data_IF_854181630734
#
_entry.id   IF_854181630734
#
_cell.length_a   1.000
_cell.length_b   1.000
_cell.length_c   1.000
_cell.angle_alpha   90.00
_cell.angle_beta   90.00
_cell.angle_gamma   90.00
#
_symmetry.space_group_name_H-M   'P 1'
#
loop_
_entity.id
_entity.type
_entity.pdbx_description
1 polymer ?
#
# COMPACT_ATOMS: atom_id res chain seq x y z
N UNK A 1 -16.10 18.54 -18.01
CA UNK A 1 -15.11 17.48 -18.29
C UNK A 1 -15.12 16.39 -17.37
N UNK A 2 -14.81 16.58 -15.77
CA UNK A 2 -14.63 16.17 -14.52
C UNK A 2 -16.32 15.45 -14.53
N UNK A 3 -17.10 15.66 -14.48
CA UNK A 3 -18.67 15.59 -14.06
C UNK A 3 -19.10 14.12 -15.60
N UNK A 4 -18.41 14.52 -16.34
CA UNK A 4 -18.86 13.29 -17.37
C UNK A 4 -17.51 12.17 -17.49
N UNK A 5 -16.38 12.13 -16.35
CA UNK A 5 -15.76 11.45 -16.28
C UNK A 5 -16.42 10.45 -15.15
N UNK A 6 -17.19 11.44 -14.13
CA UNK A 6 -17.88 10.74 -13.02
C UNK A 6 -19.17 10.06 -13.18
N UNK A 7 -19.72 10.51 -14.42
CA UNK A 7 -20.67 9.19 -14.84
C UNK A 7 -20.83 8.47 -15.46
N UNK A 8 -19.74 8.93 -16.34
CA UNK A 8 -18.95 7.50 -17.02
C UNK A 8 -18.28 6.19 -16.29
N UNK A 9 -17.53 6.91 -15.02
CA UNK A 9 -17.58 5.36 -13.90
C UNK A 9 -18.33 4.96 -13.53
N UNK A 10 -19.84 5.62 -13.07
CA UNK A 10 -21.10 5.19 -12.41
C UNK A 10 -21.65 4.45 -13.26
N UNK A 11 -21.32 4.81 -14.58
CA UNK A 11 -22.15 3.49 -15.44
C UNK A 11 -21.58 2.00 -15.47
N UNK A 12 -20.34 2.21 -15.03
CA UNK A 12 -19.35 0.87 -15.26
C UNK A 12 -19.23 0.30 -14.09
N UNK A 13 -20.01 0.49 -13.41
CA UNK A 13 -20.62 -0.76 -12.47
C UNK A 13 -21.35 -1.56 -13.32
N UNK A 14 -20.60 -2.82 -13.85
CA UNK A 14 -21.47 -3.77 -14.20
C UNK A 14 -21.72 -4.71 -12.92
N UNK A 15 -22.83 -5.68 -13.36
CA UNK A 15 -23.43 -6.51 -11.81
C UNK A 15 -22.15 -6.29 -10.98
N UNK A 16 -22.10 -6.46 -9.83
CA UNK A 16 -22.83 -6.96 -8.86
C UNK A 16 -21.69 -7.86 -9.14
N UNK A 17 -19.99 -7.98 -9.07
CA UNK A 17 -19.53 -9.18 -8.95
C UNK A 17 -19.08 -10.16 -7.55
N UNK A 18 -19.73 -10.59 -7.17
CA UNK A 18 -19.62 -11.23 -5.88
C UNK A 18 -18.52 -12.05 -5.46
N UNK A 19 -17.35 -12.14 -6.01
CA UNK A 19 -16.19 -12.91 -6.14
C UNK A 19 -15.31 -11.78 -5.06
N UNK A 20 -15.41 -11.05 -4.28
CA UNK A 20 -14.33 -9.85 -3.71
C UNK A 20 -14.70 -10.14 -2.48
N UNK A 21 -14.25 -11.03 -1.39
CA UNK A 21 -14.09 -11.24 -0.25
C UNK A 21 -12.48 -10.81 0.33
N UNK A 22 -12.16 -10.38 -0.59
CA UNK A 22 -10.73 -10.30 -0.42
C UNK A 22 -10.01 -8.65 -0.07
N UNK A 23 -11.33 -8.17 0.16
CA UNK A 23 -10.28 -6.51 1.00
C UNK A 23 -11.88 -6.88 2.11
N UNK A 24 -11.40 -6.99 3.50
CA UNK A 24 -12.04 -6.21 4.61
C UNK A 24 -12.76 -4.56 3.99
N UNK A 25 -14.02 -4.28 3.98
CA UNK A 25 -14.46 -3.24 3.65
C UNK A 25 -13.95 -1.99 4.53
N UNK A 26 -13.33 -1.28 4.18
CA UNK A 26 -12.26 -0.07 5.00
C UNK A 26 -13.32 -0.19 6.64
N UNK A 27 -12.99 -0.37 7.07
CA UNK A 27 -13.54 -0.60 8.44
C UNK A 27 -13.66 1.27 9.04
N UNK A 28 -14.92 1.71 9.25
CA UNK A 28 -15.13 3.26 9.71
C UNK A 28 -14.27 3.11 10.62
N UNK A 29 -13.14 4.14 10.31
CA UNK A 29 -11.87 4.21 11.75
C UNK A 29 -12.68 5.61 12.49
N UNK A 30 -13.87 5.00 13.46
CA UNK A 30 -14.11 6.02 14.58
C UNK A 30 -13.05 7.00 15.01
N UNK A 31 -12.99 8.36 15.39
CA UNK A 31 -12.42 9.41 15.83
C UNK A 31 -11.39 9.05 16.79
N UNK A 32 -10.09 9.40 16.72
CA UNK A 32 -9.25 9.08 17.80
C UNK A 32 -9.30 9.02 19.12
N UNK A 33 -9.10 7.49 19.54
CA UNK A 33 -9.32 7.68 21.28
C UNK A 33 -8.36 8.46 22.06
N UNK A 34 -9.07 9.70 22.98
CA UNK A 34 -8.35 10.79 23.34
C UNK A 34 -7.28 10.57 24.65
N UNK A 35 -6.77 9.17 24.53
CA UNK A 35 -6.37 8.48 25.56
C UNK A 35 -4.72 8.48 24.74
N UNK A 36 -3.41 9.27 25.15
CA UNK A 36 -2.43 9.43 24.62
C UNK A 36 -1.26 7.65 24.72
N UNK A 37 -2.01 6.99 25.69
CA UNK A 37 -1.17 6.19 26.80
C UNK A 37 -1.78 4.48 25.39
N UNK A 38 -2.81 4.55 24.61
CA UNK A 38 -3.46 3.60 23.89
C UNK A 38 -2.31 3.60 22.42
N UNK A 39 -2.17 1.98 22.49
CA UNK A 39 -1.61 1.94 21.07
C UNK A 39 -2.65 1.85 20.05
N UNK A 40 -2.48 2.27 18.85
CA UNK A 40 -3.28 2.72 17.97
C UNK A 40 -2.55 1.87 16.71
N UNK A 41 -3.43 0.55 16.35
CA UNK A 41 -3.14 0.08 15.25
C UNK A 41 -3.90 0.34 13.75
N UNK A 42 -3.94 0.64 12.81
CA UNK A 42 -4.68 0.72 11.29
C UNK A 42 -3.92 -0.61 10.40
N UNK A 43 -4.87 -1.00 9.88
CA UNK A 43 -4.37 -2.16 9.20
C UNK A 43 -4.90 -1.94 7.62
N UNK A 44 -4.37 -1.76 6.56
CA UNK A 44 -4.13 -1.97 5.20
C UNK A 44 -4.89 -0.39 5.31
N UNK A 45 -4.64 0.24 5.77
CA UNK A 45 -5.37 2.10 5.66
C UNK A 45 -4.96 2.84 4.42
N UNK A 46 -5.14 3.42 3.45
CA UNK A 46 -4.38 4.32 2.71
C UNK A 46 -4.22 5.46 3.28
N UNK A 47 -3.14 6.18 3.04
CA UNK A 47 -2.74 7.77 3.28
C UNK A 47 -3.71 8.41 3.78
N UNK A 48 -5.02 8.69 2.71
CA UNK A 48 -5.89 9.17 3.78
C UNK A 48 -6.74 9.38 4.65
N UNK A 49 -6.21 7.94 4.93
CA UNK A 49 -7.36 7.17 6.24
C UNK A 49 -6.32 7.29 7.29
N UNK A 50 -5.34 7.76 7.14
CA UNK A 50 -4.30 7.80 7.93
C UNK A 50 -3.95 8.99 8.88
N UNK A 51 -4.14 10.49 7.65
CA UNK A 51 -4.51 11.64 7.95
C UNK A 51 -4.58 11.92 9.23
N UNK A 52 -5.91 11.75 9.54
CA UNK A 52 -6.10 12.27 11.03
C UNK A 52 -5.44 11.69 12.43
N UNK A 53 -5.00 10.67 11.90
CA UNK A 53 -4.25 9.68 13.00
C UNK A 53 -3.08 9.86 12.99
N UNK A 54 -2.33 10.68 12.34
CA UNK A 54 -0.76 11.26 12.13
C UNK A 54 -0.05 12.27 13.66
N UNK A 55 -1.23 12.70 13.96
CA UNK A 55 -0.72 13.14 15.56
C UNK A 55 -0.50 12.23 17.13
N UNK A 56 -1.19 11.17 16.30
CA UNK A 56 -1.01 10.37 17.82
C UNK A 56 0.24 9.59 18.00
N UNK A 57 0.76 9.87 18.90
CA UNK A 57 2.29 9.47 19.36
C UNK A 57 2.42 7.60 19.22
N UNK A 58 1.30 6.60 19.48
CA UNK A 58 1.85 5.20 19.47
C UNK A 58 0.86 4.57 18.82
N UNK A 59 0.46 5.58 16.95
CA UNK A 59 0.39 5.30 15.74
C UNK A 59 1.26 3.65 15.25
N UNK A 60 0.46 2.76 14.86
CA UNK A 60 1.44 2.02 13.51
C UNK A 60 0.05 1.75 12.99
N UNK A 61 0.99 1.75 11.52
CA UNK A 61 -0.06 1.70 10.33
C UNK A 61 0.61 0.03 9.96
N UNK A 62 -0.03 -0.46 9.10
CA UNK A 62 0.48 -2.04 8.80
C UNK A 62 0.50 -2.41 7.07
N UNK A 63 0.70 -2.25 6.54
CA UNK A 63 0.24 -3.00 5.35
C UNK A 63 0.25 -4.51 6.06
N UNK A 64 -0.74 -5.45 5.71
CA UNK A 64 -0.52 -6.90 5.68
C UNK A 64 -1.20 -7.70 4.84
N UNK A 65 -0.18 -8.09 4.06
CA UNK A 65 -0.77 -8.59 2.34
C UNK A 65 -0.55 -10.65 2.98
N UNK A 66 -1.75 -11.14 2.37
CA UNK A 66 -1.36 -12.50 2.44
C UNK A 66 -3.14 -12.88 1.73
N UNK A 67 -3.15 -14.09 1.08
CA UNK A 67 -4.44 -14.61 0.75
C UNK A 67 -5.17 -15.39 2.23
N UNK A 68 -6.14 -14.83 2.70
CA UNK A 68 -6.89 -14.53 4.01
C UNK A 68 -7.06 -16.25 4.55
N UNK A 69 -7.24 -16.84 3.77
CA UNK A 69 -7.47 -18.57 4.55
C UNK A 69 -6.10 -19.06 4.43
N UNK A 70 -4.38 -18.66 3.76
CA UNK A 70 -3.25 -19.20 3.65
C UNK A 70 -3.11 -18.50 5.07
N UNK A 71 -3.06 -17.17 4.85
CA UNK A 71 -2.42 -15.61 6.08
C UNK A 71 -2.85 -16.18 7.44
N UNK A 72 -4.27 -16.58 7.52
CA UNK A 72 -4.45 -16.72 8.95
C UNK A 72 -4.14 -18.49 9.88
N UNK A 73 -3.45 -19.40 8.93
CA UNK A 73 -3.07 -20.63 8.93
C UNK A 73 -1.01 -20.45 8.97
N UNK A 74 -0.76 -19.50 8.25
CA UNK A 74 0.54 -19.57 7.79
C UNK A 74 1.21 -18.11 8.37
N UNK A 75 0.55 -17.30 8.92
CA UNK A 75 0.43 -15.39 9.38
C UNK A 75 0.52 -14.60 7.82
N UNK A 76 0.77 -13.56 8.22
CA UNK A 76 0.60 -12.62 6.86
C UNK A 76 1.94 -12.13 6.80
N UNK A 77 2.12 -11.22 5.87
CA UNK A 77 3.47 -10.77 5.45
C UNK A 77 3.53 -9.15 5.57
N UNK A 78 3.82 -8.52 6.43
CA UNK A 78 3.51 -7.59 7.24
C UNK A 78 4.54 -6.40 7.06
N UNK A 79 4.33 -4.97 6.62
CA UNK A 79 5.27 -4.27 6.71
C UNK A 79 4.56 -3.17 7.54
N UNK A 80 5.05 -2.38 8.79
CA UNK A 80 4.80 -1.71 9.82
C UNK A 80 5.14 -0.26 9.54
N UNK A 81 4.77 0.92 9.51
CA UNK A 81 5.04 2.12 9.51
C UNK A 81 4.64 2.62 10.82
N UNK A 82 5.43 3.70 11.37
CA UNK A 82 5.06 4.28 12.64
C UNK A 82 6.59 4.68 13.38
N UNK A 83 6.53 4.98 14.88
CA UNK A 83 7.60 5.53 15.56
C UNK A 83 8.38 4.35 16.21
N UNK A 84 9.33 4.44 15.98
CA UNK A 84 10.03 2.97 16.97
C UNK A 84 9.21 2.20 17.90
N UNK A 85 9.42 3.49 18.97
CA UNK A 85 8.62 3.10 20.26
C UNK A 85 7.18 1.97 19.97
N UNK A 86 6.31 2.85 19.30
CA UNK A 86 5.21 2.84 19.26
C UNK A 86 5.12 1.06 18.57
N UNK A 87 6.04 1.08 17.45
CA UNK A 87 6.26 -0.34 16.57
C UNK A 87 7.15 -1.46 17.94
N UNK A 88 8.02 -0.70 18.21
CA UNK A 88 8.31 -1.46 19.61
C UNK A 88 7.29 -2.18 20.67
N UNK A 89 6.68 -0.99 20.81
CA UNK A 89 5.14 -1.65 21.86
C UNK A 89 4.01 -2.65 20.77
N UNK A 90 4.07 -2.80 19.85
CA UNK A 90 3.48 -3.44 18.94
C UNK A 90 4.40 -5.03 18.54
N UNK A 91 5.20 -5.14 18.79
CA UNK A 91 6.00 -6.33 18.87
C UNK A 91 5.55 -7.45 18.56
N UNK A 92 4.82 -7.69 19.76
CA UNK A 92 3.89 -8.81 20.24
C UNK A 92 3.28 -9.38 19.54
N UNK A 93 2.07 -8.42 19.09
CA UNK A 93 0.79 -8.52 18.19
C UNK A 93 1.63 -8.48 16.58
N UNK A 94 2.68 -8.06 16.23
CA UNK A 94 3.01 -8.30 15.14
C UNK A 94 3.84 -9.62 14.88
N UNK A 95 4.56 -10.42 15.78
CA UNK A 95 5.34 -11.79 15.70
C UNK A 95 4.19 -12.60 15.83
N UNK A 96 2.84 -12.50 16.60
CA UNK A 96 1.71 -12.79 16.31
C UNK A 96 0.96 -13.49 15.40
N UNK A 97 0.90 -12.20 14.26
CA UNK A 97 -0.01 -12.49 12.84
C UNK A 97 1.12 -12.67 11.97
N UNK A 98 2.89 -12.26 11.65
CA UNK A 98 3.76 -13.00 10.80
C UNK A 98 3.74 -14.34 11.17
N UNK A 99 4.19 -14.70 10.10
CA UNK A 99 4.82 -16.14 9.93
C UNK A 99 5.71 -16.41 10.86
N UNK A 100 6.06 -17.85 11.30
CA UNK A 100 6.92 -18.59 12.14
C UNK A 100 8.33 -18.20 11.89
N UNK A 101 8.77 -17.38 11.15
CA UNK A 101 10.19 -17.14 10.81
C UNK A 101 10.79 -16.01 11.24
N UNK A 102 12.17 -15.75 11.57
CA UNK A 102 13.22 -14.70 11.91
C UNK A 102 12.78 -13.54 10.91
N UNK A 103 12.79 -12.47 11.64
CA UNK A 103 12.45 -10.83 10.43
C UNK A 103 11.19 -11.22 9.74
N UNK A 104 9.85 -11.99 9.95
CA UNK A 104 8.85 -12.39 9.06
C UNK A 104 7.53 -11.34 9.06
N UNK A 105 8.41 -9.81 9.66
CA UNK A 105 7.33 -8.51 9.64
C UNK A 105 8.60 -7.28 9.03
N UNK A 106 8.62 -6.85 9.27
CA UNK A 106 9.29 -5.35 8.30
C UNK A 106 9.23 -3.54 9.14
N UNK A 107 10.01 -3.43 9.64
CA UNK A 107 9.55 -1.96 9.58
C UNK A 107 9.76 -1.29 8.59
N UNK A 108 9.07 -0.26 7.96
CA UNK A 108 8.69 0.03 6.69
C UNK A 108 9.51 1.87 6.70
N UNK A 109 9.46 2.06 7.87
CA UNK A 109 9.53 3.60 8.06
C UNK A 109 8.66 4.30 9.15
N UNK A 110 8.71 5.69 9.16
CA UNK A 110 8.32 6.64 10.14
C UNK A 110 6.34 6.44 9.97
N UNK A 111 5.34 6.74 10.69
CA UNK A 111 4.04 6.87 10.30
C UNK A 111 3.70 7.37 8.58
N UNK A 112 2.91 6.03 8.48
CA UNK A 112 2.44 6.10 6.99
C UNK A 112 3.00 5.51 5.73
N UNK A 113 4.37 4.37 6.61
CA UNK A 113 5.08 3.84 5.64
C UNK A 113 4.15 2.59 5.39
N UNK A 114 3.18 1.96 6.33
CA UNK A 114 2.44 0.93 6.12
C UNK A 114 1.17 1.35 5.63
N UNK A 115 0.64 2.53 5.33
CA UNK A 115 -0.54 3.08 4.71
C UNK A 115 0.18 3.27 3.21
N UNK A 116 0.91 4.01 3.12
CA UNK A 116 1.91 4.14 1.69
C UNK A 116 2.20 2.44 0.83
N UNK A 117 2.51 1.75 1.91
CA UNK A 117 2.58 0.47 1.43
C UNK A 117 1.42 -0.37 1.01
N UNK A 118 0.25 -0.28 1.62
CA UNK A 118 -0.78 -0.53 1.56
C UNK A 118 -1.77 -0.06 0.51
N UNK A 119 -1.42 1.09 0.03
CA UNK A 119 -1.96 2.07 -1.37
C UNK A 119 -1.13 1.26 -2.57
N UNK A 120 -0.04 0.97 -2.64
CA UNK A 120 0.60 0.86 -3.72
C UNK A 120 0.00 -0.98 -3.88
N UNK A 121 -0.20 -1.86 -2.87
CA UNK A 121 -1.01 -3.05 -3.01
C UNK A 121 -2.22 -3.05 -3.51
N UNK A 122 -2.76 -2.00 -3.40
CA UNK A 122 -4.34 -1.66 -3.65
C UNK A 122 -4.04 -1.49 -4.84
N UNK A 123 -3.39 -0.39 -5.60
CA UNK A 123 -3.09 -0.27 -6.97
C UNK A 123 -2.93 -1.54 -7.86
N UNK A 124 -2.10 -2.34 -7.62
CA UNK A 124 -1.87 -3.40 -8.33
C UNK A 124 -2.79 -4.34 -8.12
N UNK A 125 -3.88 -4.43 -7.13
CA UNK A 125 -4.60 -5.53 -7.30
C UNK A 125 -5.81 -4.84 -7.98
N UNK A 126 -6.56 -3.17 -7.91
CA UNK A 126 -6.95 -2.99 -9.10
C UNK A 126 -6.80 -2.76 -10.51
N UNK A 127 -5.41 -3.34 -10.73
CA UNK A 127 -5.10 -3.26 -12.02
C UNK A 127 -4.77 -5.01 -12.52
N UNK A 128 -4.41 -5.66 -12.05
CA UNK A 128 -4.85 -7.58 -11.50
C UNK A 128 -6.12 -7.25 -12.08
N UNK A 129 -7.03 -6.84 -11.33
CA UNK A 129 -8.39 -7.23 -11.13
C UNK A 129 -9.42 -6.56 -12.81
N UNK A 130 -8.71 -5.62 -12.44
CA UNK A 130 -9.38 -4.56 -14.80
C UNK A 130 -8.80 -5.69 -15.44
N UNK A 131 -7.57 -5.89 -15.29
CA UNK A 131 -7.22 -6.77 -16.36
C UNK A 131 -7.69 -8.45 -16.30
N UNK A 132 -8.15 -9.16 -15.20
CA UNK A 132 -9.13 -10.27 -14.94
C UNK A 132 -10.14 -9.98 -15.61
N UNK A 133 -10.88 -9.04 -15.14
CA UNK A 133 -11.88 -8.37 -15.79
C UNK A 133 -12.22 -8.80 -17.37
N UNK A 134 -11.45 -7.92 -18.28
CA UNK A 134 -11.11 -7.96 -19.50
C UNK A 134 -10.74 -9.17 -19.84
N UNK A 135 -10.00 -10.47 -18.94
CA UNK A 135 -9.92 -11.51 -19.88
C UNK A 135 -11.06 -12.52 -19.23
N UNK A 136 -11.95 -12.12 -18.50
CA UNK A 136 -13.09 -12.72 -18.26
C UNK A 136 -14.16 -12.65 -18.55
N UNK A 137 -14.20 -11.52 -19.81
CA UNK A 137 -15.57 -11.11 -20.87
C UNK A 137 -16.46 -12.10 -21.25
N UNK A 138 -17.31 -12.40 -21.44
CA UNK A 138 -17.87 -13.34 -21.50
C UNK A 138 -17.82 -14.11 -23.58
N UNK A 139 -17.75 -12.44 -24.22
CA UNK A 139 -17.72 -12.05 -25.24
C UNK A 139 -16.31 -12.70 -25.79
N UNK A 140 -15.67 -14.01 -26.04
CA UNK A 140 -14.40 -14.29 -26.47
C UNK A 140 -14.04 -13.60 -27.90
N UNK A 141 -14.92 -12.86 -28.34
CA UNK A 141 -14.66 -12.72 -29.91
C UNK A 141 -13.73 -10.98 -29.71
N UNK A 142 -14.06 -10.02 -28.20
CA UNK A 142 -13.40 -9.54 -28.02
C UNK A 142 -12.00 -9.23 -27.15
N UNK A 143 -11.79 -10.54 -26.85
CA UNK A 143 -10.19 -10.79 -26.43
C UNK A 143 -9.14 -10.66 -26.92
N UNK A 144 -9.32 -9.27 -28.40
CA UNK A 144 -8.60 -8.87 -28.90
C UNK A 144 -7.60 -8.04 -27.89
N UNK A 145 -6.43 -8.29 -27.79
CA UNK A 145 -5.36 -7.72 -26.81
C UNK A 145 -5.36 -6.27 -27.73
N UNK A 146 -5.78 -5.60 -26.44
CA UNK A 146 -6.17 -3.68 -27.05
C UNK A 146 -4.53 -3.50 -26.07
N UNK A 147 -3.72 -3.32 -26.54
CA UNK A 147 -2.33 -2.53 -26.14
C UNK A 147 -2.73 -0.75 -25.58
N UNK A 148 -3.39 -0.41 -26.28
CA UNK A 148 -4.25 0.68 -26.10
C UNK A 148 -4.57 0.96 -24.68
N UNK A 149 -5.65 0.51 -24.43
CA UNK A 149 -6.22 0.36 -23.81
C UNK A 149 -5.76 -0.16 -22.12
N UNK A 150 -4.81 -0.93 -22.30
CA UNK A 150 -3.67 -1.17 -21.29
C UNK A 150 -2.65 -0.69 -21.02
N UNK A 151 -1.88 0.03 -21.84
CA UNK A 151 -1.37 1.68 -21.43
C UNK A 151 -2.06 2.67 -21.19
N UNK A 152 -3.27 2.86 -21.41
CA UNK A 152 -4.21 3.68 -20.39
C UNK A 152 -4.16 3.40 -19.14
N UNK A 153 -4.86 2.09 -18.70
CA UNK A 153 -5.01 1.65 -17.22
C UNK A 153 -3.32 1.45 -16.55
N UNK A 154 -2.16 1.56 -17.03
CA UNK A 154 -1.10 1.48 -16.48
C UNK A 154 -0.71 2.39 -15.98
N UNK A 155 -0.74 3.34 -17.29
CA UNK A 155 -0.70 4.90 -17.07
C UNK A 155 -1.42 6.05 -15.80
N UNK A 156 -2.60 5.58 -15.41
CA UNK A 156 -3.95 5.89 -14.42
C UNK A 156 -3.08 5.12 -13.31
N UNK A 157 -2.57 4.00 -13.07
CA UNK A 157 -2.65 3.47 -12.09
C UNK A 157 -0.70 3.73 -11.84
N UNK A 158 -0.06 4.00 -12.21
CA UNK A 158 1.11 4.76 -12.22
C UNK A 158 1.29 6.34 -11.53
N UNK A 159 0.17 6.90 -12.56
CA UNK A 159 -0.17 8.24 -11.91
C UNK A 159 -0.82 8.30 -10.43
N UNK A 160 -1.43 7.22 -10.10
CA UNK A 160 -2.04 7.77 -8.40
C UNK A 160 -0.84 7.13 -7.69
N UNK A 161 0.04 6.13 -7.74
CA UNK A 161 1.36 5.51 -7.28
C UNK A 161 1.88 6.84 -7.29
N UNK A 162 2.06 7.37 -7.90
CA UNK A 162 3.18 8.23 -7.94
C UNK A 162 2.58 9.79 -7.07
N UNK A 163 1.43 9.75 -7.20
CA UNK A 163 1.30 10.75 -6.06
C UNK A 163 0.98 10.30 -4.74
N UNK A 164 0.77 9.64 -4.39
CA UNK A 164 0.99 8.36 -3.01
C UNK A 164 2.41 8.63 -2.55
N UNK A 165 2.94 8.34 -3.36
CA UNK A 165 4.74 8.81 -3.51
C UNK A 165 5.37 9.97 -2.98
N UNK A 166 4.71 10.85 -3.78
CA UNK A 166 5.32 12.33 -3.22
C UNK A 166 4.12 12.89 -2.21
N UNK A 167 3.23 12.00 -1.35
CA UNK A 167 2.55 12.89 -0.60
C UNK A 167 3.24 11.55 0.65
N UNK A 168 3.51 10.31 0.95
CA UNK A 168 4.81 10.10 1.44
C UNK A 168 5.79 10.29 2.01
N UNK A 169 6.43 11.22 0.65
CA UNK A 169 7.73 11.98 0.80
C UNK A 169 7.76 12.98 1.74
N UNK A 170 6.40 13.72 1.56
CA UNK A 170 6.04 14.79 2.31
C UNK A 170 5.90 14.58 3.91
N UNK A 171 5.36 13.56 3.89
CA UNK A 171 5.18 13.54 5.44
C UNK A 171 6.29 13.17 6.13
N UNK A 172 6.98 12.17 5.59
CA UNK A 172 8.00 11.20 5.88
C UNK A 172 9.44 11.91 6.36
N UNK A 173 9.52 13.29 5.51
CA UNK A 173 10.71 14.10 5.70
C UNK A 173 10.98 14.76 7.26
N UNK A 174 10.01 15.03 8.27
CA UNK A 174 10.46 16.08 8.99
C UNK A 174 10.35 14.42 10.56
N UNK A 175 10.55 13.20 10.16
CA UNK A 175 10.57 12.31 11.30
C UNK A 175 12.17 11.12 10.93
N UNK A 176 12.73 11.09 11.69
CA UNK A 176 13.45 10.94 11.65
C UNK A 176 13.49 9.11 11.36
N UNK A 177 13.97 8.07 10.95
CA UNK A 177 13.63 6.66 10.68
C UNK A 177 14.85 5.91 11.89
N UNK A 178 14.16 5.50 12.56
CA UNK A 178 15.60 4.24 13.36
C UNK A 178 14.63 2.90 13.06
N UNK A 179 15.02 1.89 12.63
CA UNK A 179 15.17 0.45 12.37
C UNK A 179 14.51 -0.29 14.01
N UNK A 180 13.33 -0.50 13.98
CA UNK A 180 12.59 -1.05 15.29
C UNK A 180 13.77 -3.29 15.39
N UNK A 181 14.17 -3.49 14.46
CA UNK A 181 14.71 -4.52 13.98
C UNK A 181 15.93 -4.55 13.19
N UNK A 182 16.89 -5.31 13.22
CA UNK A 182 18.00 -4.92 12.51
C UNK A 182 17.76 -5.26 10.92
N UNK A 183 17.56 -3.90 9.67
CA UNK A 183 17.83 -4.17 8.27
C UNK A 183 17.88 -5.73 7.83
N UNK A 184 16.93 -6.80 6.93
CA UNK A 184 17.64 -7.89 6.14
C UNK A 184 18.70 -7.35 5.20
N UNK A 185 19.66 -7.87 5.39
CA UNK A 185 20.78 -7.58 4.68
C UNK A 185 20.58 -7.59 3.19
N UNK A 186 18.80 -8.51 3.05
CA UNK A 186 18.93 -8.52 1.07
C UNK A 186 18.17 -7.30 0.49
N UNK A 187 17.54 -6.84 1.81
CA UNK A 187 16.80 -5.16 1.52
C UNK A 187 18.21 -4.02 1.56
N UNK A 188 19.23 -4.15 1.81
CA UNK A 188 20.18 -2.91 1.93
C UNK A 188 21.06 -3.20 0.38
N UNK A 189 20.19 -3.53 -0.73
CA UNK A 189 20.79 -2.95 -2.28
C UNK A 189 21.17 -1.64 -2.35
N UNK A 190 21.84 -1.73 -3.18
CA UNK A 190 22.27 -0.46 -3.59
C UNK A 190 21.51 0.12 -4.93
N UNK A 191 20.36 0.70 -4.74
CA UNK A 191 19.99 1.05 -6.14
C UNK A 191 20.84 2.20 -7.20
N UNK A 192 21.07 2.09 -8.30
CA UNK A 192 22.55 3.45 -8.54
C UNK A 192 21.68 4.99 -8.38
N UNK A 193 20.51 4.84 -8.18
CA UNK A 193 19.35 5.81 -8.39
C UNK A 193 19.26 6.35 -6.70
N UNK A 194 19.48 5.35 -5.78
CA UNK A 194 18.70 5.50 -4.27
C UNK A 194 20.39 5.52 -3.18
N UNK A 195 20.45 7.07 -3.19
CA UNK A 195 22.10 7.79 -2.97
C UNK A 195 22.09 7.48 -0.98
N UNK A 196 21.02 6.93 -0.58
CA UNK A 196 20.84 7.03 1.20
C UNK A 196 20.61 5.64 1.76
N UNK A 197 21.61 4.76 2.06
CA UNK A 197 21.25 3.55 2.59
C UNK A 197 20.63 3.82 4.40
N UNK A 198 20.77 4.87 5.09
CA UNK A 198 20.25 5.17 5.93
C UNK A 198 18.52 5.28 5.94
N UNK A 199 18.25 5.72 3.99
CA UNK A 199 16.49 6.19 4.51
C UNK A 199 15.54 4.66 5.11
N UNK A 200 14.29 5.18 5.20
CA UNK A 200 13.77 3.96 5.40
C UNK A 200 13.39 3.14 4.46
N UNK A 201 13.07 1.99 4.56
CA UNK A 201 12.62 1.13 3.19
C UNK A 201 11.32 1.79 2.09
N UNK A 202 10.49 2.36 3.03
CA UNK A 202 9.09 2.87 2.36
C UNK A 202 9.91 4.58 1.28
N UNK A 203 10.53 5.28 1.57
CA UNK A 203 11.25 6.16 1.60
C UNK A 203 12.20 6.26 0.29
N UNK A 204 12.35 4.69 0.19
CA UNK A 204 13.87 4.10 -0.48
C UNK A 204 12.64 3.41 -2.39
N UNK A 205 11.50 3.23 -1.60
CA UNK A 205 10.45 2.63 -2.67
C UNK A 205 9.27 3.95 -3.44
N UNK A 206 9.32 4.96 -2.58
CA UNK A 206 8.74 5.94 -3.29
C UNK A 206 9.36 6.79 -4.13
N UNK A 207 10.92 6.63 -4.04
CA UNK A 207 11.39 7.54 -4.71
C UNK A 207 11.73 6.58 -5.68
N UNK A 208 11.99 4.95 -6.06
CA UNK A 208 11.89 4.18 -6.85
C UNK A 208 10.45 4.49 -7.85
N UNK A 209 9.49 4.47 -6.84
CA UNK A 209 7.64 4.72 -7.61
C UNK A 209 8.27 6.22 -8.58
N UNK A 210 8.14 7.16 -8.22
CA UNK A 210 8.68 8.31 -8.87
C UNK A 210 9.93 8.38 -9.88
N UNK A 211 11.02 7.15 -9.46
CA UNK A 211 11.54 7.10 -10.85
C UNK A 211 11.48 6.22 -12.16
N UNK A 212 10.30 5.53 -12.09
CA UNK A 212 9.41 4.84 -12.81
C UNK A 212 9.01 5.57 -14.09
N UNK A 213 9.72 5.65 -15.65
CA UNK A 213 8.99 6.53 -16.55
C UNK A 213 8.16 6.32 -16.75
N UNK A 214 7.30 7.47 -17.47
CA UNK A 214 5.90 7.30 -17.86
C UNK A 214 5.86 6.60 -19.40
N UNK A 215 4.97 5.66 -19.67
CA UNK A 215 4.84 5.10 -20.82
C UNK A 215 4.78 5.86 -22.00
N UNK A 216 5.30 5.58 -23.38
CA UNK A 216 6.25 5.95 -24.56
C UNK A 216 3.94 6.07 -25.18
N UNK A 217 3.62 7.11 -25.32
CA UNK A 217 2.30 7.70 -25.90
C UNK A 217 2.62 6.65 -27.63
N UNK A 218 1.50 5.99 -27.31
CA UNK A 218 1.39 5.59 -29.13
C UNK A 218 0.58 6.44 -30.28
N UNK A 219 1.22 7.13 -30.65
CA UNK A 219 0.53 8.16 -31.76
C UNK A 219 -0.15 7.40 -32.63
#
# INVERSE_FOLDING_TARGET
>A
MLDALRARNAQRQGPEVDWLPLLPPSASIKTPPNSADTLVVLINATLDDIVPWLHHPRLVDLAAYGDPPLASQHGWIIGAGGARAAVDAATALLDALAPPRPQAWLHLGPSGAGAFAAGLVQHWQSQTLAILGWLGGTDRSQWVYDPGHWQALTQVTLAQAREDATRYLAMAATTPFEPARPTPAALTRSFPFLHDDTAAPATLLAQLVLSIPALPQQQ
#
